data_IF_057370520391
#
_entry.id   IF_057370520391
#
_cell.length_a   1.000
_cell.length_b   1.000
_cell.length_c   1.000
_cell.angle_alpha   90.00
_cell.angle_beta   90.00
_cell.angle_gamma   90.00
#
_symmetry.space_group_name_H-M   'P 1'
#
loop_
_entity.id
_entity.type
_entity.pdbx_description
1 polymer ?
#
# COMPACT_ATOMS: atom_id res chain seq x y z
N UNK A 1 -12.15 1.17 -21.18
CA UNK A 1 -12.05 2.27 -21.63
C UNK A 1 -12.58 3.42 -20.84
N UNK A 2 -13.77 3.27 -20.81
CA UNK A 2 -14.18 3.90 -19.56
C UNK A 2 -14.57 4.28 -18.39
N UNK A 3 -13.76 3.14 -17.60
CA UNK A 3 -13.69 2.80 -16.30
C UNK A 3 -12.11 3.82 -15.99
N UNK A 4 -11.18 4.00 -17.12
CA UNK A 4 -10.29 4.96 -16.78
C UNK A 4 -10.31 6.19 -17.18
N UNK A 5 -11.43 6.63 -18.31
CA UNK A 5 -11.74 7.50 -18.52
C UNK A 5 -12.55 8.54 -17.08
N UNK A 6 -13.42 7.72 -16.58
CA UNK A 6 -14.27 7.90 -15.58
C UNK A 6 -13.00 8.20 -14.22
N UNK A 7 -12.08 7.57 -13.91
CA UNK A 7 -11.39 7.89 -13.13
C UNK A 7 -10.13 8.94 -13.14
N UNK A 8 -10.07 9.18 -14.72
CA UNK A 8 -9.38 10.65 -15.01
C UNK A 8 -10.34 11.46 -14.40
N UNK A 9 -11.49 12.03 -14.57
CA UNK A 9 -11.99 12.74 -14.56
C UNK A 9 -12.57 13.06 -12.61
N UNK A 10 -12.51 11.48 -12.18
CA UNK A 10 -12.64 11.83 -11.21
C UNK A 10 -11.23 12.38 -10.59
N UNK A 11 -10.24 11.58 -10.26
CA UNK A 11 -8.92 12.12 -9.66
C UNK A 11 -8.67 13.35 -10.02
N UNK A 12 -9.50 14.80 -11.22
CA UNK A 12 -9.12 15.97 -11.30
C UNK A 12 -10.41 16.83 -10.54
N UNK A 13 -11.16 16.42 -9.94
CA UNK A 13 -12.61 16.84 -8.94
C UNK A 13 -11.47 16.61 -8.08
N UNK A 14 -10.91 15.28 -7.19
CA UNK A 14 -10.46 15.24 -5.94
C UNK A 14 -9.09 15.87 -5.76
N UNK A 15 -8.22 16.30 -6.72
CA UNK A 15 -6.87 16.88 -6.41
C UNK A 15 -7.52 18.30 -6.73
N UNK A 16 -8.55 19.06 -7.68
CA UNK A 16 -8.98 20.26 -7.07
C UNK A 16 -9.76 20.56 -5.87
N UNK A 17 -10.06 19.99 -5.48
CA UNK A 17 -10.98 20.15 -4.07
C UNK A 17 -9.97 19.82 -2.81
N UNK A 18 -8.83 18.91 -3.17
CA UNK A 18 -8.12 19.01 -2.18
C UNK A 18 -7.09 19.79 -1.92
N UNK A 19 -6.32 20.37 -2.95
CA UNK A 19 -5.49 21.63 -3.13
C UNK A 19 -5.99 22.29 -2.63
N UNK A 20 -7.43 22.82 -3.05
CA UNK A 20 -7.81 24.09 -2.65
C UNK A 20 -8.23 24.34 -0.92
N UNK A 21 -8.41 22.85 -0.24
CA UNK A 21 -8.38 22.60 1.08
C UNK A 21 -7.02 23.15 1.32
N UNK A 22 -6.11 22.39 1.02
CA UNK A 22 -4.73 22.49 2.01
C UNK A 22 -4.20 24.01 1.70
N UNK A 23 -4.42 24.74 0.64
CA UNK A 23 -4.04 26.35 0.55
C UNK A 23 -4.69 27.02 1.41
N UNK A 24 -6.12 26.84 1.87
CA UNK A 24 -7.02 27.45 2.83
C UNK A 24 -6.07 27.20 3.94
N UNK A 25 -6.23 25.67 4.29
CA UNK A 25 -5.52 25.42 5.59
C UNK A 25 -4.58 26.35 6.12
N UNK A 26 -3.29 26.44 5.06
CA UNK A 26 -2.11 26.81 4.81
C UNK A 26 -2.23 27.91 5.71
N UNK A 27 -3.16 28.99 4.76
CA UNK A 27 -3.56 30.13 4.53
C UNK A 27 -3.94 30.74 6.36
N UNK A 28 -4.98 29.89 6.62
CA UNK A 28 -5.42 30.14 7.93
C UNK A 28 -4.58 29.74 8.93
N UNK A 29 -3.67 28.50 9.01
CA UNK A 29 -2.78 28.80 10.15
C UNK A 29 -1.70 29.07 9.88
N UNK A 30 -1.54 30.42 9.47
CA UNK A 30 -0.25 30.92 9.73
C UNK A 30 1.20 30.36 8.05
N UNK A 31 0.80 29.61 8.14
CA UNK A 31 1.65 28.88 7.34
C UNK A 31 1.96 26.85 7.66
N UNK A 32 3.25 26.44 6.43
CA UNK A 32 3.24 24.98 7.02
C UNK A 32 3.84 24.94 8.24
N UNK A 33 5.03 25.70 8.45
CA UNK A 33 5.89 25.83 10.08
C UNK A 33 5.00 26.23 11.00
N UNK A 34 3.90 26.94 10.81
CA UNK A 34 3.20 27.07 12.07
C UNK A 34 2.12 25.93 12.15
N UNK A 35 1.45 25.54 11.47
CA UNK A 35 0.56 24.21 11.61
C UNK A 35 1.68 23.33 12.14
N UNK A 36 2.64 22.52 12.19
CA UNK A 36 3.15 21.55 12.28
C UNK A 36 4.05 22.28 13.55
N UNK A 37 4.33 23.47 14.43
CA UNK A 37 4.42 24.20 15.69
C UNK A 37 3.65 23.51 16.37
N UNK A 38 2.11 24.06 15.84
CA UNK A 38 0.73 24.04 16.53
C UNK A 38 0.30 22.56 17.26
N UNK A 39 0.75 21.25 16.17
CA UNK A 39 0.64 20.18 15.95
C UNK A 39 0.98 19.78 17.72
N UNK A 40 0.17 18.76 18.06
CA UNK A 40 -0.23 18.21 19.52
C UNK A 40 1.17 17.18 19.71
N UNK A 41 2.40 17.71 19.73
CA UNK A 41 3.33 16.27 19.85
C UNK A 41 3.99 15.28 20.36
N UNK A 42 3.18 16.10 21.81
CA UNK A 42 3.42 15.19 23.22
C UNK A 42 2.60 13.97 23.00
N UNK A 43 1.43 13.71 22.68
CA UNK A 43 0.87 12.72 22.05
C UNK A 43 1.48 11.54 21.15
N UNK A 44 2.34 12.36 20.41
CA UNK A 44 3.21 11.47 19.37
C UNK A 44 4.14 10.59 19.91
N UNK A 45 5.02 11.29 20.55
CA UNK A 45 6.26 11.17 20.79
C UNK A 45 6.60 10.08 22.34
N UNK A 46 5.81 10.24 23.04
CA UNK A 46 5.01 9.74 24.08
C UNK A 46 4.13 9.15 24.90
N UNK A 47 3.89 7.50 24.27
CA UNK A 47 2.47 7.35 25.00
C UNK A 47 2.79 6.73 26.40
N UNK A 48 2.00 6.27 27.30
CA UNK A 48 1.87 6.33 28.84
C UNK A 48 3.03 4.80 29.02
N UNK A 49 2.79 4.28 28.08
CA UNK A 49 3.63 2.62 28.40
C UNK A 49 4.48 2.72 27.23
N UNK A 50 4.51 2.87 26.05
CA UNK A 50 4.77 2.67 24.86
C UNK A 50 5.89 4.11 24.29
N UNK A 51 7.02 4.25 23.87
CA UNK A 51 7.65 5.49 23.15
C UNK A 51 7.03 5.01 21.42
N UNK A 52 6.06 5.45 21.39
CA UNK A 52 5.50 6.07 19.81
C UNK A 52 6.31 6.26 18.57
N UNK A 53 7.66 6.90 18.84
CA UNK A 53 8.71 7.05 18.25
C UNK A 53 8.92 5.76 17.64
N UNK A 54 9.68 5.33 18.76
CA UNK A 54 10.06 3.66 18.77
C UNK A 54 8.88 2.80 17.88
N UNK A 55 8.31 2.45 18.25
CA UNK A 55 6.76 1.97 17.70
C UNK A 55 6.77 2.11 16.14
N UNK A 56 6.75 3.15 15.73
CA UNK A 56 6.99 3.67 14.54
C UNK A 56 8.18 3.31 13.34
N UNK A 57 9.33 3.24 14.24
CA UNK A 57 10.05 2.73 13.58
C UNK A 57 10.18 1.38 13.73
N UNK A 58 9.92 0.51 14.09
CA UNK A 58 9.39 -0.94 14.33
C UNK A 58 8.03 -1.08 12.61
N UNK A 59 7.06 -0.37 13.15
CA UNK A 59 5.64 0.06 12.45
C UNK A 59 6.25 0.06 10.74
N UNK A 60 7.09 1.26 10.50
CA UNK A 60 7.47 1.61 9.51
C UNK A 60 8.17 0.89 8.67
N UNK A 61 9.15 -0.03 9.09
CA UNK A 61 9.62 -1.34 8.25
C UNK A 61 8.60 -2.59 8.24
N UNK A 62 8.00 -2.76 8.82
CA UNK A 62 6.80 -3.97 8.65
C UNK A 62 5.88 -3.06 8.02
N UNK A 63 5.23 -1.80 7.68
CA UNK A 63 4.26 -1.17 6.59
C UNK A 63 5.08 -1.24 5.26
N UNK A 64 6.36 -0.89 5.35
CA UNK A 64 7.24 -0.41 4.01
C UNK A 64 7.10 -2.28 3.50
N UNK A 65 7.47 -2.98 4.09
CA UNK A 65 7.51 -4.72 3.42
C UNK A 65 6.25 -5.02 3.11
N UNK A 66 5.06 -4.31 3.68
CA UNK A 66 3.69 -5.09 3.39
C UNK A 66 3.22 -4.17 2.41
N UNK A 67 3.78 -3.30 2.21
CA UNK A 67 3.29 -2.21 0.76
C UNK A 67 3.75 -2.91 -0.34
N UNK A 68 5.32 -2.64 -0.06
CA UNK A 68 5.96 -3.23 -1.22
C UNK A 68 5.62 -4.68 -1.64
N UNK A 69 5.13 -5.48 -0.71
CA UNK A 69 4.83 -7.01 -1.16
C UNK A 69 3.33 -6.74 -2.24
N UNK A 70 2.68 -5.69 -1.16
CA UNK A 70 0.81 -5.93 -2.27
C UNK A 70 1.36 -4.63 -3.47
N UNK A 71 2.06 -4.24 -3.48
CA UNK A 71 2.57 -3.23 -4.79
C UNK A 71 3.16 -4.10 -6.02
N UNK A 72 4.10 -4.86 -5.65
CA UNK A 72 4.62 -5.67 -6.21
C UNK A 72 4.80 -6.91 -6.22
N UNK A 73 3.12 -7.42 -6.46
CA UNK A 73 2.81 -8.90 -6.70
C UNK A 73 1.91 -9.44 -7.92
N UNK A 74 1.79 -10.17 -8.27
CA UNK A 74 1.13 -10.95 -9.45
C UNK A 74 -0.45 -9.88 -9.41
N UNK A 75 -1.29 -10.12 -8.47
CA UNK A 75 -2.43 -9.27 -8.38
C UNK A 75 -2.31 -7.67 -8.73
N UNK A 76 -1.28 -7.02 -8.66
CA UNK A 76 -1.52 -5.57 -9.28
C UNK A 76 -0.65 -5.66 -9.88
N UNK A 77 -0.05 -6.41 -11.23
CA UNK A 77 0.89 -6.28 -11.84
C UNK A 77 -0.39 -5.88 -13.56
N UNK A 78 -1.30 -5.84 -13.10
CA UNK A 78 -2.44 -5.78 -14.64
C UNK A 78 -2.10 -3.93 -14.72
N UNK A 79 -1.67 -3.13 -14.25
CA UNK A 79 -1.97 -1.71 -14.10
C UNK A 79 -0.50 -1.46 -15.32
N UNK A 80 0.40 -2.33 -14.91
CA UNK A 80 1.45 -1.94 -16.03
C UNK A 80 1.51 -2.74 -17.60
N UNK A 81 1.02 -3.79 -17.29
CA UNK A 81 0.20 -4.49 -18.71
C UNK A 81 -0.59 -3.52 -19.49
N UNK A 82 -1.46 -2.98 -19.03
CA UNK A 82 -2.39 -1.90 -19.54
C UNK A 82 -1.87 -1.21 -20.15
N UNK A 83 -0.45 -0.72 -20.05
CA UNK A 83 0.23 0.36 -20.62
C UNK A 83 1.02 -0.06 -21.92
N UNK A 84 0.68 1.14 -22.92
CA UNK A 84 1.36 0.63 -24.47
C UNK A 84 2.80 -0.01 -24.66
N UNK A 85 3.76 0.15 -23.64
CA UNK A 85 4.83 -0.13 -23.80
C UNK A 85 5.75 0.00 -21.98
N UNK A 86 7.06 -0.18 -22.20
CA UNK A 86 7.30 -0.37 -20.44
C UNK A 86 7.86 1.16 -20.61
N UNK A 87 8.65 1.90 -21.09
CA UNK A 87 8.71 3.82 -20.88
C UNK A 87 7.24 4.30 -20.77
N UNK A 88 6.15 3.70 -20.87
CA UNK A 88 4.82 4.77 -20.77
C UNK A 88 4.34 3.86 -19.42
N UNK A 89 4.53 2.52 -19.09
CA UNK A 89 4.36 2.05 -17.78
C UNK A 89 5.41 2.82 -16.60
N UNK A 90 6.67 2.41 -16.73
CA UNK A 90 7.53 3.63 -16.20
C UNK A 90 7.28 4.96 -15.55
N UNK A 91 7.03 5.77 -16.46
CA UNK A 91 6.07 7.06 -16.48
C UNK A 91 5.09 7.15 -15.93
N UNK A 92 4.27 6.25 -15.83
CA UNK A 92 3.08 5.74 -15.07
C UNK A 92 3.55 5.72 -13.44
N UNK A 93 4.40 4.77 -13.57
CA UNK A 93 5.04 4.40 -12.00
C UNK A 93 5.64 5.83 -11.27
N UNK A 94 6.15 6.54 -11.72
CA UNK A 94 6.57 7.19 -11.62
C UNK A 94 6.00 8.84 -11.02
N UNK A 95 4.90 9.03 -11.82
CA UNK A 95 3.37 9.63 -11.16
C UNK A 95 2.96 9.38 -10.40
N UNK A 96 3.00 7.88 -10.02
CA UNK A 96 2.28 7.51 -8.97
C UNK A 96 2.61 7.62 -7.70
N UNK A 97 4.47 7.38 -8.17
CA UNK A 97 5.30 7.65 -6.85
C UNK A 97 5.39 9.68 -6.23
N UNK A 98 5.56 10.30 -6.86
CA UNK A 98 5.09 11.44 -7.24
C UNK A 98 4.01 11.85 -6.19
N UNK A 99 2.93 11.56 -6.62
CA UNK A 99 1.80 11.73 -5.87
C UNK A 99 1.58 10.96 -5.04
N UNK A 100 1.68 9.79 -4.62
CA UNK A 100 1.69 8.98 -3.60
C UNK A 100 2.68 9.97 -1.89
N UNK A 101 3.95 10.33 -2.52
CA UNK A 101 4.83 10.64 -1.85
C UNK A 101 4.19 12.17 -1.25
N UNK A 102 3.98 12.94 -2.28
CA UNK A 102 3.37 14.65 -2.17
C UNK A 102 2.04 14.83 -1.61
N UNK A 103 1.51 13.80 -1.89
CA UNK A 103 -0.69 13.67 -1.76
C UNK A 103 -0.81 13.69 -0.28
N UNK A 104 -0.19 12.97 0.37
CA UNK A 104 -0.43 12.73 2.13
C UNK A 104 0.13 14.18 2.36
N UNK A 105 0.79 14.95 2.24
CA UNK A 105 0.96 16.15 3.17
C UNK A 105 -0.57 17.56 2.19
N UNK A 106 -0.61 17.08 1.49
CA UNK A 106 -1.85 17.84 1.18
C UNK A 106 -2.64 18.06 1.21
N UNK A 107 -3.21 16.15 1.30
CA UNK A 107 -4.62 15.86 1.67
C UNK A 107 -4.85 15.46 3.22
N UNK A 108 -3.78 15.42 4.30
CA UNK A 108 -4.00 15.59 5.56
C UNK A 108 -3.95 16.72 6.25
N UNK A 109 -3.56 18.25 5.59
CA UNK A 109 -3.03 19.37 5.85
C UNK A 109 -4.30 19.99 6.63
N UNK A 110 -5.36 19.96 6.01
CA UNK A 110 -6.80 20.61 6.77
C UNK A 110 -6.49 19.77 8.08
N UNK A 111 -6.40 18.33 8.67
CA UNK A 111 -6.60 17.97 9.79
C UNK A 111 -5.42 18.04 10.66
N UNK A 112 -4.18 18.18 10.43
CA UNK A 112 -3.03 18.37 11.10
C UNK A 112 -3.90 19.90 11.46
N UNK A 113 -3.88 20.99 10.96
CA UNK A 113 -4.73 22.33 10.91
C UNK A 113 -5.71 21.90 12.06
N UNK A 114 -6.40 21.26 11.91
CA UNK A 114 -7.79 20.89 13.00
C UNK A 114 -6.96 20.30 14.11
N UNK A 115 -6.50 19.72 14.34
CA UNK A 115 -5.38 18.90 15.54
C UNK A 115 -4.56 20.28 16.44
N UNK A 116 -4.01 21.17 15.58
CA UNK A 116 -3.34 22.40 16.09
C UNK A 116 -4.35 23.01 16.66
N UNK A 117 -5.68 23.95 16.39
CA UNK A 117 -6.63 24.13 16.73
C UNK A 117 -7.29 23.73 18.00
N UNK A 118 -7.01 22.64 18.82
CA UNK A 118 -7.78 22.06 19.74
C UNK A 118 -8.86 21.72 20.03
N UNK A 119 -9.86 21.87 18.60
CA UNK A 119 -11.33 21.55 19.03
C UNK A 119 -11.60 20.58 18.87
N UNK A 120 -12.51 20.19 19.87
CA UNK A 120 -12.99 19.28 20.50
C UNK A 120 -14.30 18.51 19.94
N UNK A 121 -14.13 18.08 18.95
CA UNK A 121 -14.52 16.85 17.67
C UNK A 121 -15.30 16.11 18.74
N UNK A 122 -15.46 15.62 19.73
CA UNK A 122 -16.36 14.92 20.26
C UNK A 122 -17.26 15.67 20.90
N UNK A 123 -17.22 16.98 20.95
CA UNK A 123 -18.66 17.67 21.22
C UNK A 123 -19.48 18.27 20.19
N UNK A 124 -18.61 18.17 19.15
CA UNK A 124 -19.12 18.40 17.61
C UNK A 124 -19.76 17.45 16.70
N UNK A 125 -19.06 16.21 17.45
CA UNK A 125 -20.24 15.62 16.65
C UNK A 125 -20.33 13.73 17.24
N UNK A 126 -21.24 14.03 18.55
CA UNK A 126 -21.10 13.46 19.53
C UNK A 126 -21.52 12.23 19.24
N UNK A 127 -22.60 11.66 18.42
CA UNK A 127 -22.92 10.56 17.54
C UNK A 127 -21.46 9.70 17.14
N UNK A 128 -20.80 10.27 17.13
CA UNK A 128 -19.02 9.36 16.43
C UNK A 128 -18.39 8.62 17.11
N UNK A 129 -18.65 9.65 19.23
CA UNK A 129 -17.80 8.60 19.88
C UNK A 129 -16.80 8.60 19.85
N UNK A 130 -15.79 7.31 19.70
CA UNK A 130 -14.63 7.21 19.41
C UNK A 130 -14.33 7.64 18.14
N UNK A 131 -14.82 7.42 17.23
CA UNK A 131 -14.47 8.15 15.79
C UNK A 131 -14.80 9.45 15.55
N UNK A 132 -14.85 10.38 16.25
CA UNK A 132 -15.11 11.89 16.35
C UNK A 132 -13.74 12.62 15.58
N UNK A 133 -12.54 11.90 15.18
CA UNK A 133 -11.09 12.51 14.95
C UNK A 133 -11.29 12.42 13.73
N UNK A 134 -11.90 11.16 13.31
CA UNK A 134 -12.46 11.12 11.33
C UNK A 134 -12.90 12.25 11.03
N UNK A 135 -13.71 13.02 11.66
CA UNK A 135 -14.41 13.90 11.16
C UNK A 135 -13.41 15.41 10.91
N UNK A 136 -12.37 15.62 11.55
CA UNK A 136 -11.41 16.84 11.46
C UNK A 136 -11.58 17.10 10.01
N UNK A 137 -11.56 16.57 8.98
CA UNK A 137 -11.59 16.78 7.70
C UNK A 137 -12.71 17.79 7.12
N UNK A 138 -13.89 17.29 7.71
CA UNK A 138 -15.18 17.78 7.24
C UNK A 138 -15.73 18.90 7.98
N UNK A 139 -15.13 19.07 9.70
CA UNK A 139 -15.35 19.59 10.35
C UNK A 139 -14.44 20.95 9.24
N UNK A 140 -13.33 20.79 9.25
CA UNK A 140 -12.55 22.10 8.72
C UNK A 140 -13.14 22.63 7.38
N UNK A 141 -14.12 21.95 6.60
CA UNK A 141 -14.63 22.33 5.35
C UNK A 141 -15.93 23.06 5.76
N UNK A 142 -16.43 22.39 6.72
CA UNK A 142 -17.69 23.38 7.22
C UNK A 142 -17.16 24.95 8.22
N UNK A 143 -16.25 24.86 8.92
CA UNK A 143 -15.98 26.26 9.52
C UNK A 143 -15.67 26.98 8.02
N UNK A 144 -14.21 26.52 7.55
CA UNK A 144 -13.55 27.41 6.94
C UNK A 144 -13.85 27.84 5.10
N UNK A 145 -14.77 26.96 4.61
CA UNK A 145 -14.44 26.88 3.17
C UNK A 145 -16.30 27.34 3.04
N UNK A 146 -15.91 28.09 1.71
CA UNK A 146 -17.60 28.87 1.43
C UNK A 146 -18.56 27.93 0.98
N UNK A 147 -19.71 28.36 1.18
CA UNK A 147 -20.54 27.77 1.12
C UNK A 147 -20.84 26.75 -0.63
N UNK A 148 -21.21 25.10 -0.38
CA UNK A 148 -20.76 24.40 -1.60
C UNK A 148 -19.66 23.82 -1.49
N UNK A 149 -18.44 24.29 -0.89
CA UNK A 149 -17.16 23.44 -0.23
C UNK A 149 -17.70 21.69 0.20
N UNK A 150 -18.51 21.81 0.86
CA UNK A 150 -18.75 20.85 1.74
C UNK A 150 -19.34 19.77 0.57
N UNK A 151 -20.77 19.85 -0.24
CA UNK A 151 -21.24 19.23 -0.96
C UNK A 151 -20.00 18.54 -2.02
N UNK A 152 -18.76 19.67 -2.58
CA UNK A 152 -17.92 19.08 -3.44
C UNK A 152 -17.10 18.34 -3.19
N UNK A 153 -16.56 18.47 -1.63
CA UNK A 153 -15.62 17.50 -0.73
C UNK A 153 -16.56 16.06 -0.47
N UNK A 154 -17.78 15.76 -0.44
CA UNK A 154 -18.66 15.31 -0.37
C UNK A 154 -18.52 14.40 -1.80
N UNK A 155 -18.98 14.84 -2.91
CA UNK A 155 -18.56 14.40 -4.26
C UNK A 155 -17.19 14.10 -4.40
N UNK A 156 -16.18 14.95 -4.09
CA UNK A 156 -14.80 13.92 -4.20
C UNK A 156 -14.56 12.87 -3.33
N UNK A 157 -14.72 12.53 -1.68
CA UNK A 157 -14.87 11.44 -1.09
C UNK A 157 -15.77 10.35 -1.95
N UNK A 158 -16.70 10.29 -2.76
CA UNK A 158 -17.23 9.63 -3.74
C UNK A 158 -16.63 9.35 -5.01
N UNK A 159 -16.39 10.28 -5.30
CA UNK A 159 -15.47 9.71 -6.11
C UNK A 159 -14.46 9.11 -6.38
N UNK A 160 -13.80 9.20 -5.03
CA UNK A 160 -12.53 8.63 -5.16
C UNK A 160 -12.52 7.33 -4.25
N UNK A 161 -13.92 6.24 -3.61
CA UNK A 161 -14.05 5.46 -3.60
C UNK A 161 -14.76 4.81 -4.86
N UNK A 162 -15.29 5.12 -5.59
CA UNK A 162 -16.13 4.57 -6.58
C UNK A 162 -15.16 4.41 -7.99
N UNK A 163 -13.89 5.17 -7.57
CA UNK A 163 -12.73 4.71 -9.05
C UNK A 163 -11.84 3.36 -8.04
N UNK A 164 -11.61 3.42 -6.86
CA UNK A 164 -11.02 2.33 -6.72
C UNK A 164 -12.15 1.14 -6.31
N UNK A 165 -13.55 0.65 -6.31
CA UNK A 165 -14.31 0.01 -6.20
C UNK A 165 -14.67 -0.25 -7.86
N UNK A 166 -15.12 0.45 -8.48
CA UNK A 166 -14.94 -0.05 -10.14
C UNK A 166 -14.50 -0.40 -10.40
N UNK A 167 -12.95 -0.04 -10.89
CA UNK A 167 -11.45 -1.05 -10.82
C UNK A 167 -11.68 -2.72 -10.37
N UNK A 168 -11.97 -2.19 -8.80
CA UNK A 168 -11.40 -3.66 -8.10
C UNK A 168 -12.23 -4.81 -8.31
N UNK A 169 -13.81 -4.05 -8.71
CA UNK A 169 -15.09 -5.21 -9.29
C UNK A 169 -14.86 -5.44 -10.95
N UNK A 170 -14.55 -5.01 -11.37
CA UNK A 170 -13.84 -5.69 -12.48
C UNK A 170 -12.65 -6.05 -13.44
N UNK A 171 -11.58 -6.12 -12.07
CA UNK A 171 -10.39 -6.97 -12.22
C UNK A 171 -10.95 -8.24 -11.20
N UNK A 172 -11.89 -8.48 -10.45
CA UNK A 172 -12.26 -9.15 -9.27
C UNK A 172 -13.06 -10.55 -10.26
N UNK A 173 -14.28 -9.68 -10.95
CA UNK A 173 -15.58 -10.45 -11.59
C UNK A 173 -14.47 -10.67 -13.47
N UNK A 174 -13.50 -9.97 -14.10
CA UNK A 174 -12.35 -10.80 -15.22
C UNK A 174 -11.88 -11.79 -14.43
N UNK A 175 -11.03 -12.02 -13.34
CA UNK A 175 -10.30 -13.46 -12.50
C UNK A 175 -11.05 -14.27 -12.59
N UNK A 176 -12.53 -13.80 -11.96
CA UNK A 176 -13.49 -15.43 -11.64
C UNK A 176 -13.98 -15.63 -13.08
N UNK A 177 -14.36 -15.04 -13.96
CA UNK A 177 -15.11 -15.77 -15.20
C UNK A 177 -13.87 -16.26 -16.23
N UNK A 178 -12.62 -15.81 -16.14
CA UNK A 178 -11.36 -16.50 -16.78
C UNK A 178 -10.81 -17.48 -16.12
N UNK A 179 -10.48 -17.68 -15.00
CA UNK A 179 -9.83 -18.48 -14.40
C UNK A 179 -10.91 -19.57 -13.56
N UNK A 180 -12.10 -19.37 -13.13
CA UNK A 180 -12.97 -20.63 -12.17
C UNK A 180 -14.44 -20.49 -13.60
N UNK A 181 -14.63 -19.61 -14.11
CA UNK A 181 -15.94 -19.73 -14.60
C UNK A 181 -16.02 -20.23 -15.89
N UNK A 182 -15.00 -19.88 -17.09
CA UNK A 182 -14.48 -20.98 -18.23
C UNK A 182 -14.20 -22.00 -18.27
N UNK A 183 -13.65 -21.90 -17.31
CA UNK A 183 -11.94 -23.40 -17.37
C UNK A 183 -13.00 -24.66 -16.97
N UNK A 184 -13.66 -24.37 -15.71
CA UNK A 184 -14.01 -24.87 -14.89
C UNK A 184 -15.54 -25.34 -14.81
N UNK A 185 -16.64 -25.00 -15.25
CA UNK A 185 -18.26 -24.79 -15.17
C UNK A 185 -18.21 -24.95 -16.59
N UNK A 186 -18.18 -23.92 -17.85
CA UNK A 186 -18.37 -23.84 -18.85
C UNK A 186 -17.42 -23.47 -20.11
N UNK A 187 -16.32 -24.50 -20.53
CA UNK A 187 -15.44 -24.59 -21.19
C UNK A 187 -15.58 -23.89 -22.74
N UNK A 188 -16.50 -23.84 -23.10
CA UNK A 188 -17.55 -23.48 -24.30
C UNK A 188 -18.59 -22.49 -24.14
N UNK A 189 -18.27 -21.64 -23.08
CA UNK A 189 -18.92 -20.12 -22.99
C UNK A 189 -18.88 -19.17 -24.29
N UNK A 190 -19.90 -18.70 -24.54
CA UNK A 190 -19.59 -17.89 -26.25
C UNK A 190 -19.39 -16.51 -24.78
N UNK A 191 -18.81 -15.32 -25.64
CA UNK A 191 -18.17 -14.42 -25.14
C UNK A 191 -19.71 -13.48 -24.86
N UNK A 192 -20.66 -13.65 -24.85
CA UNK A 192 -21.98 -12.56 -25.21
C UNK A 192 -22.44 -13.71 -23.13
N UNK A 193 -22.27 -14.80 -23.13
CA UNK A 193 -22.05 -15.41 -21.65
C UNK A 193 -21.63 -14.94 -20.68
N UNK A 194 -19.90 -14.89 -21.35
CA UNK A 194 -19.10 -14.51 -20.35
C UNK A 194 -19.01 -12.69 -19.79
N UNK A 195 -19.54 -12.06 -20.80
CA UNK A 195 -20.10 -10.89 -20.71
C UNK A 195 -20.84 -10.59 -19.40
N UNK A 196 -22.49 -11.97 -19.28
CA UNK A 196 -23.55 -11.23 -18.63
C UNK A 196 -22.58 -12.41 -17.49
N UNK A 197 -22.07 -13.34 -16.91
CA UNK A 197 -21.57 -13.66 -16.25
C UNK A 197 -20.90 -12.74 -15.39
N UNK A 198 -19.50 -12.09 -16.22
CA UNK A 198 -19.00 -11.08 -15.74
C UNK A 198 -19.76 -9.69 -14.78
N UNK A 199 -21.02 -9.81 -15.03
CA UNK A 199 -22.13 -8.43 -14.86
C UNK A 199 -22.47 -9.35 -13.56
N UNK A 200 -23.08 -10.55 -14.10
CA UNK A 200 -23.37 -10.66 -12.69
C UNK A 200 -22.81 -10.77 -11.03
N UNK A 201 -21.08 -11.38 -11.35
CA UNK A 201 -20.40 -11.41 -10.53
C UNK A 201 -20.10 -10.39 -9.72
N UNK A 202 -19.87 -9.01 -10.99
CA UNK A 202 -19.64 -7.78 -10.79
C UNK A 202 -20.64 -7.15 -9.27
N UNK A 203 -21.83 -7.57 -9.94
CA UNK A 203 -23.14 -7.05 -8.87
C UNK A 203 -23.02 -7.87 -8.05
N UNK A 204 -23.10 -9.22 -7.53
CA UNK A 204 -22.96 -9.84 -6.38
C UNK A 204 -21.34 -9.45 -5.56
N UNK A 205 -20.36 -9.04 -5.96
CA UNK A 205 -19.08 -8.76 -5.12
C UNK A 205 -19.72 -7.26 -4.73
N UNK A 206 -20.28 -6.33 -5.56
CA UNK A 206 -20.94 -5.02 -4.79
C UNK A 206 -21.71 -4.97 -4.15
N UNK A 207 -22.54 -5.95 -3.86
CA UNK A 207 -23.19 -6.57 -3.13
C UNK A 207 -22.97 -6.63 -1.35
N UNK A 208 -22.07 -8.22 -2.24
CA UNK A 208 -20.93 -8.33 -0.81
C UNK A 208 -20.36 -6.96 -0.17
N UNK A 209 -19.65 -6.53 -0.91
CA UNK A 209 -18.86 -5.31 -0.05
C UNK A 209 -19.81 -4.46 0.82
N UNK A 210 -20.98 -3.89 -0.08
CA UNK A 210 -21.66 -3.43 1.08
C UNK A 210 -22.31 -3.78 2.12
N UNK A 211 -22.75 -4.95 2.18
CA UNK A 211 -22.81 -5.66 2.92
C UNK A 211 -21.80 -6.12 4.44
N UNK A 212 -20.77 -6.18 3.79
CA UNK A 212 -19.09 -5.84 4.57
C UNK A 212 -19.36 -4.66 5.54
N UNK A 213 -18.99 -4.13 4.16
CA UNK A 213 -19.10 -2.07 4.83
C UNK A 213 -20.35 -2.06 5.70
N UNK A 214 -21.31 -2.07 5.91
CA UNK A 214 -22.16 -2.45 6.83
C UNK A 214 -22.18 -3.05 8.57
N UNK A 215 -21.66 -4.11 8.33
CA UNK A 215 -21.02 -5.26 9.01
C UNK A 215 -20.19 -4.41 9.99
N UNK A 216 -18.62 -4.03 9.08
CA UNK A 216 -17.56 -3.14 10.12
C UNK A 216 -18.38 -2.33 10.38
N UNK A 217 -19.00 -1.24 9.67
CA UNK A 217 -19.88 -0.10 10.39
C UNK A 217 -20.23 -0.38 11.98
N UNK A 218 -20.69 -1.46 12.09
CA UNK A 218 -21.99 -2.03 13.14
C UNK A 218 -20.31 -2.54 14.15
N UNK A 219 -19.42 -2.16 14.07
CA UNK A 219 -18.37 -2.98 15.10
C UNK A 219 -18.30 -1.20 16.06
N UNK A 220 -18.44 -1.32 17.05
CA UNK A 220 -17.65 -0.05 17.73
C UNK A 220 -16.63 0.03 18.34
N UNK A 221 -16.34 0.86 18.06
CA UNK A 221 -15.07 1.51 19.16
C UNK A 221 -13.84 1.12 18.15
N UNK A 222 -13.35 1.26 17.01
CA UNK A 222 -11.95 1.06 16.17
C UNK A 222 -13.04 2.40 15.12
N UNK A 223 -12.05 3.30 14.75
CA UNK A 223 -11.48 4.70 13.51
C UNK A 223 -11.53 3.89 12.68
N UNK A 224 -11.59 4.43 11.45
CA UNK A 224 -11.99 3.77 10.45
C UNK A 224 -10.21 3.44 9.53
N UNK A 225 -9.38 4.46 10.53
CA UNK A 225 -7.92 3.71 10.20
C UNK A 225 -7.60 2.68 10.57
N UNK A 226 -7.91 2.78 11.89
CA UNK A 226 -7.60 1.34 12.85
C UNK A 226 -8.32 0.14 12.20
N UNK A 227 -9.58 0.08 11.98
CA UNK A 227 -10.44 -1.11 10.78
C UNK A 227 -9.46 -1.42 9.70
N UNK A 228 -9.09 -0.01 8.73
CA UNK A 228 -8.01 -0.21 7.74
C UNK A 228 -6.65 -0.86 7.99
N UNK A 229 -6.02 -0.99 8.93
CA UNK A 229 -4.89 -1.43 9.81
C UNK A 229 -5.11 -2.88 9.82
N UNK A 230 -6.06 -3.54 10.54
CA UNK A 230 -6.36 -4.46 11.20
C UNK A 230 -6.88 -5.44 10.02
N UNK A 231 -7.83 -5.05 8.93
CA UNK A 231 -8.11 -5.50 7.83
C UNK A 231 -6.81 -5.97 6.97
N UNK A 232 -6.00 -4.70 6.39
CA UNK A 232 -4.53 -4.90 5.64
C UNK A 232 -4.01 -5.88 6.34
N UNK A 233 -3.50 -5.75 7.76
CA UNK A 233 -2.66 -7.04 8.38
C UNK A 233 -2.92 -7.97 8.59
N UNK A 234 -4.57 -8.58 8.57
CA UNK A 234 -5.10 -9.91 9.12
C UNK A 234 -5.58 -10.39 7.98
N UNK A 235 -5.88 -9.75 7.03
CA UNK A 235 -6.61 -10.34 5.67
C UNK A 235 -6.13 -10.00 4.52
N UNK A 236 -5.46 -8.66 4.63
CA UNK A 236 -4.94 -8.01 2.81
C UNK A 236 -3.02 -8.62 2.73
N UNK A 237 -2.62 -9.13 4.01
CA UNK A 237 -1.30 -9.11 3.85
C UNK A 237 -0.97 -10.49 3.73
N UNK A 238 -1.79 -11.49 4.35
CA UNK A 238 -1.38 -12.73 4.13
C UNK A 238 -1.84 -13.52 2.96
N UNK A 239 -3.13 -13.28 2.35
CA UNK A 239 -3.35 -13.09 1.02
C UNK A 239 -1.99 -12.97 -0.15
N UNK A 240 -1.64 -11.95 -0.43
CA UNK A 240 -0.29 -11.20 -0.98
C UNK A 240 0.91 -11.64 -1.11
N UNK A 241 1.39 -12.79 0.10
CA UNK A 241 2.48 -13.42 0.62
C UNK A 241 3.07 -14.55 -0.67
N UNK A 242 1.84 -15.51 -0.87
CA UNK A 242 2.08 -16.41 -2.14
C UNK A 242 2.03 -16.11 -2.80
N UNK A 243 1.62 -14.92 -3.58
CA UNK A 243 1.72 -14.23 -5.15
C UNK A 243 2.67 -13.26 -5.28
N UNK A 244 3.30 -12.89 -4.19
CA UNK A 244 4.85 -11.75 -3.76
C UNK A 244 5.88 -13.14 -4.22
N UNK A 245 6.09 -13.86 -3.27
CA UNK A 245 6.85 -14.96 -3.06
C UNK A 245 6.85 -15.84 -4.35
N UNK A 246 5.69 -16.17 -5.14
CA UNK A 246 5.92 -16.76 -6.42
C UNK A 246 6.64 -16.08 -7.88
N UNK A 247 7.26 -15.13 -7.31
CA UNK A 247 7.74 -14.39 -8.52
C UNK A 247 9.20 -15.05 -8.47
N UNK A 248 9.85 -15.32 -7.04
CA UNK A 248 11.33 -15.92 -6.84
C UNK A 248 11.22 -17.10 -5.93
N UNK A 249 10.19 -17.83 -5.98
CA UNK A 249 10.53 -19.06 -5.61
C UNK A 249 10.03 -20.49 -7.00
N UNK A 250 10.71 -20.64 -7.34
CA UNK A 250 10.15 -21.54 -8.93
C UNK A 250 9.66 -23.01 -7.91
N UNK A 251 10.46 -23.50 -7.13
CA UNK A 251 10.05 -25.09 -6.62
C UNK A 251 9.34 -25.12 -5.90
N UNK A 252 7.89 -24.82 -5.87
CA UNK A 252 6.98 -24.81 -5.00
C UNK A 252 5.75 -25.89 -4.99
N UNK A 253 5.21 -26.72 -3.97
CA UNK A 253 4.35 -27.67 -4.32
C UNK A 253 3.22 -26.94 -4.61
N UNK A 254 2.19 -27.61 -5.74
CA UNK A 254 0.83 -27.20 -6.37
C UNK A 254 -0.20 -26.46 -5.04
N UNK A 255 -0.27 -27.02 -3.47
CA UNK A 255 -0.43 -26.73 -2.46
C UNK A 255 -0.17 -25.06 -1.53
N UNK A 256 1.33 -24.84 -2.07
CA UNK A 256 2.15 -24.03 -1.18
C UNK A 256 1.12 -22.48 -1.21
N UNK A 257 0.51 -22.11 -2.16
CA UNK A 257 -0.11 -21.02 -2.46
C UNK A 257 -1.65 -20.97 -1.13
N UNK A 258 -2.63 -21.67 -1.54
CA UNK A 258 -3.63 -21.96 -0.92
C UNK A 258 -2.99 -22.56 0.76
N UNK A 259 -2.54 -23.49 1.08
CA UNK A 259 -1.70 -23.61 2.19
C UNK A 259 -0.97 -22.28 2.85
N UNK A 260 -0.76 -21.70 2.29
CA UNK A 260 -0.34 -20.49 3.54
C UNK A 260 -1.17 -19.42 3.53
N UNK A 261 -2.10 -19.01 2.50
CA UNK A 261 -3.01 -19.01 2.90
C UNK A 261 -4.45 -19.26 4.18
N UNK A 262 -4.33 -20.97 4.43
CA UNK A 262 -5.08 -21.10 5.52
C UNK A 262 -3.93 -21.13 7.03
N UNK A 263 -2.57 -21.05 6.51
CA UNK A 263 -1.74 -20.44 7.58
C UNK A 263 -2.02 -19.17 8.16
N UNK A 264 -1.85 -18.46 6.87
CA UNK A 264 -2.23 -17.22 7.17
C UNK A 264 -3.82 -16.82 7.97
N UNK A 265 -4.59 -17.12 7.50
CA UNK A 265 -5.89 -17.56 8.63
C UNK A 265 -5.79 -17.83 10.10
N UNK A 266 -5.04 -18.71 9.78
CA UNK A 266 -4.68 -19.32 11.95
C UNK A 266 -4.06 -18.23 12.17
N UNK A 267 -2.65 -17.82 11.77
CA UNK A 267 -2.25 -16.40 12.34
C UNK A 267 -3.27 -15.64 12.96
N UNK A 268 -4.15 -15.08 11.73
CA UNK A 268 -4.74 -13.91 12.02
C UNK A 268 -5.64 -14.06 13.00
N UNK A 269 -6.08 -15.17 12.76
CA UNK A 269 -7.22 -15.78 13.93
C UNK A 269 -6.75 -15.78 15.34
N UNK A 270 -5.54 -16.28 15.58
CA UNK A 270 -4.45 -16.09 16.85
C UNK A 270 -4.29 -14.75 17.43
N UNK A 271 -3.86 -14.08 16.06
CA UNK A 271 -3.75 -12.59 16.55
C UNK A 271 -5.09 -12.22 17.02
N UNK A 272 -5.82 -12.04 16.33
CA UNK A 272 -7.38 -11.26 16.22
C UNK A 272 -8.31 -11.66 17.63
N UNK A 273 -8.06 -12.94 17.82
CA UNK A 273 -8.96 -13.50 18.79
C UNK A 273 -8.19 -14.51 20.39
N UNK A 274 -6.89 -14.42 20.14
CA UNK A 274 -6.45 -15.55 20.79
C UNK A 274 -5.29 -14.36 21.99
N UNK A 275 -4.47 -13.71 21.46
CA UNK A 275 -3.41 -12.62 21.92
C UNK A 275 -3.98 -11.28 22.09
N UNK A 276 -4.04 -11.54 23.90
CA UNK A 276 -4.74 -9.98 24.63
C UNK A 276 -3.63 -9.39 25.08
N UNK A 277 -4.11 -8.29 25.47
CA UNK A 277 -3.66 -6.97 26.03
C UNK A 277 -2.60 -7.43 27.57
N UNK A 278 -3.49 -8.17 28.17
CA UNK A 278 -3.08 -8.96 29.06
C UNK A 278 -2.21 -9.87 29.24
N UNK A 279 -1.93 -10.74 28.24
CA UNK A 279 -0.99 -11.89 27.57
C UNK A 279 0.45 -10.94 27.47
N UNK A 280 0.16 -9.96 26.64
CA UNK A 280 1.57 -9.20 26.31
C UNK A 280 2.14 -8.30 27.40
N UNK A 281 1.34 -7.66 28.07
CA UNK A 281 1.67 -7.00 29.39
C UNK A 281 2.66 -8.08 30.04
N UNK A 282 2.17 -9.06 30.39
CA UNK A 282 2.67 -10.12 31.61
C UNK A 282 3.87 -10.95 30.37
N UNK A 283 4.11 -10.93 29.38
CA UNK A 283 5.24 -11.00 29.12
C UNK A 283 6.21 -10.41 28.73
N UNK A 284 6.43 -9.23 28.72
CA UNK A 284 7.30 -8.27 28.44
C UNK A 284 7.27 -7.35 29.49
N UNK A 285 6.39 -7.28 30.66
CA UNK A 285 6.37 -7.02 31.91
C UNK A 285 5.95 -5.18 31.89
N UNK A 286 5.38 -4.92 30.76
CA UNK A 286 4.74 -3.69 30.66
C UNK A 286 3.32 -3.40 31.43
N UNK A 287 3.46 -2.24 31.85
CA UNK A 287 2.18 -1.67 32.86
C UNK A 287 1.03 -1.98 31.51
N UNK A 288 -0.15 -1.34 32.28
CA UNK A 288 -1.51 -1.48 31.50
C UNK A 288 -1.48 -0.60 30.26
N UNK A 289 -1.97 -1.45 29.30
CA UNK A 289 -1.64 -1.20 27.82
C UNK A 289 -3.27 0.28 27.62
N UNK A 290 -2.90 1.53 26.28
CA UNK A 290 -4.17 2.22 26.49
C UNK A 290 -4.97 1.08 25.63
N UNK A 291 -6.28 1.65 25.16
CA UNK A 291 -6.57 1.12 23.46
C UNK A 291 -5.79 1.32 22.87
N UNK A 292 -5.35 2.55 22.22
CA UNK A 292 -4.55 2.61 21.38
C UNK A 292 -3.00 1.82 21.33
N UNK A 293 -2.48 1.47 22.26
CA UNK A 293 -1.09 1.13 22.47
C UNK A 293 -1.63 -0.41 22.29
N UNK A 294 -2.63 -0.53 22.66
CA UNK A 294 -2.88 -1.92 22.07
C UNK A 294 -3.11 -2.12 20.17
N UNK A 295 -4.24 -1.14 20.23
CA UNK A 295 -4.52 -1.36 18.41
C UNK A 295 -3.12 -1.56 18.04
N UNK A 296 -1.99 -0.10 17.78
CA UNK A 296 -1.39 -0.50 17.37
C UNK A 296 0.04 -1.31 17.34
N UNK A 297 -0.37 -1.63 18.61
CA UNK A 297 1.33 -3.62 18.94
C UNK A 297 0.24 -4.78 18.33
N UNK A 298 -0.96 -4.90 18.40
CA UNK A 298 -1.75 -5.77 17.71
C UNK A 298 -1.13 -5.89 16.35
N UNK A 299 -1.60 -4.50 15.36
CA UNK A 299 -1.15 -4.77 14.04
C UNK A 299 0.06 -5.25 13.83
N UNK A 300 1.08 -4.64 14.80
CA UNK A 300 2.84 -4.94 14.92
C UNK A 300 2.69 -6.58 14.62
N UNK A 301 1.99 -7.29 15.64
CA UNK A 301 2.04 -8.36 15.92
C UNK A 301 1.60 -9.37 15.00
N UNK A 302 0.66 -8.72 14.44
CA UNK A 302 -0.01 -9.41 12.93
C UNK A 302 1.12 -9.59 11.98
N UNK A 303 1.90 -8.21 11.61
CA UNK A 303 2.66 -7.95 10.74
C UNK A 303 4.29 -8.79 10.89
N UNK A 304 4.43 -8.98 11.92
CA UNK A 304 5.53 -10.26 12.31
C UNK A 304 5.23 -11.52 12.15
N UNK A 305 4.03 -11.72 12.63
CA UNK A 305 3.68 -13.29 12.81
C UNK A 305 3.54 -13.97 11.34
N UNK A 306 2.97 -12.75 10.46
CA UNK A 306 2.32 -12.73 9.02
C UNK A 306 4.26 -13.21 8.17
N UNK A 307 5.16 -12.49 8.46
CA UNK A 307 6.03 -12.62 8.22
C UNK A 307 7.40 -13.68 8.63
N UNK A 308 7.37 -13.93 10.04
CA UNK A 308 7.61 -15.46 10.06
C UNK A 308 7.12 -16.34 9.83
N UNK A 309 5.86 -17.01 10.17
CA UNK A 309 5.14 -17.77 10.11
C UNK A 309 4.60 -18.29 8.90
N UNK A 310 3.53 -16.79 8.69
CA UNK A 310 2.90 -17.26 6.98
C UNK A 310 3.80 -17.16 5.35
N UNK A 311 4.88 -16.54 6.06
CA UNK A 311 6.04 -16.32 4.09
C UNK A 311 6.97 -17.74 5.53
N UNK A 312 6.95 -17.69 5.95
CA UNK A 312 7.98 -18.90 6.50
C UNK A 312 7.06 -20.16 6.00
N UNK A 313 6.00 -20.40 6.13
CA UNK A 313 5.91 -21.87 5.63
C UNK A 313 5.53 -21.67 3.69
N UNK A 314 5.52 -20.84 3.64
CA UNK A 314 5.62 -20.62 1.97
C UNK A 314 6.95 -21.20 1.63
N UNK A 315 7.92 -20.40 2.76
CA UNK A 315 9.41 -21.31 1.99
C UNK A 315 9.78 -22.23 2.55
N UNK A 316 9.23 -22.85 3.29
CA UNK A 316 8.84 -24.56 4.18
C UNK A 316 8.74 -25.69 3.53
N UNK A 317 7.38 -24.83 2.88
CA UNK A 317 6.95 -25.54 1.29
C UNK A 317 7.18 -26.07 0.28
N UNK A 318 8.46 -25.39 -0.06
CA UNK A 318 9.70 -25.60 -1.22
C UNK A 318 10.45 -27.50 -0.75
N UNK A 319 10.57 -27.44 0.43
CA UNK A 319 11.27 -28.70 1.11
C UNK A 319 10.44 -29.80 0.88
N UNK A 320 8.99 -29.42 0.34
CA UNK A 320 7.59 -30.78 0.11
C UNK A 320 7.84 -30.61 -1.47
N UNK A 321 8.69 -29.86 -2.09
CA UNK A 321 8.59 -30.02 -3.80
C UNK A 321 8.94 -31.40 -4.66
N UNK A 322 7.48 -32.03 -5.63
CA UNK A 322 8.00 -32.67 -6.33
C UNK A 322 7.61 -32.14 -7.89
N UNK A 323 8.49 -33.29 -8.65
CA UNK A 323 8.47 -32.25 -10.11
C UNK A 323 6.77 -32.59 -10.32
N UNK A 324 6.82 -31.35 -11.16
CA UNK A 324 5.38 -31.43 -11.59
C UNK A 324 5.17 -32.34 -12.86
N UNK A 325 4.06 -32.42 -13.43
CA UNK A 325 3.73 -33.17 -14.71
C UNK A 325 4.67 -32.22 -15.73
N UNK A 326 5.17 -33.17 -17.11
CA UNK A 326 5.82 -31.96 -18.16
C UNK A 326 4.90 -30.76 -18.42
N UNK A 327 3.44 -30.84 -18.51
CA UNK A 327 3.06 -29.89 -19.41
C UNK A 327 2.97 -28.92 -18.23
N UNK A 328 2.88 -28.83 -17.08
CA UNK A 328 2.71 -28.09 -15.83
C UNK A 328 4.22 -27.41 -15.58
N UNK A 329 5.58 -28.24 -15.60
CA UNK A 329 6.46 -27.78 -15.53
C UNK A 329 7.47 -27.02 -16.94
N UNK A 330 6.72 -27.06 -18.03
CA UNK A 330 6.34 -26.11 -19.16
C UNK A 330 6.01 -24.34 -18.82
N UNK A 331 4.81 -25.10 -18.13
CA UNK A 331 4.13 -23.57 -18.03
C UNK A 331 5.03 -22.40 -17.05
N UNK A 332 5.86 -23.14 -16.24
CA UNK A 332 6.52 -22.64 -14.96
C UNK A 332 7.65 -22.23 -15.68
N UNK A 333 8.47 -22.94 -16.59
CA UNK A 333 9.33 -22.44 -17.32
C UNK A 333 8.93 -21.62 -18.09
N UNK A 334 8.38 -21.24 -18.82
CA UNK A 334 7.84 -20.26 -19.71
C UNK A 334 7.03 -19.00 -19.04
N UNK A 335 6.70 -19.38 -18.18
CA UNK A 335 6.09 -17.73 -17.03
C UNK A 335 8.17 -17.37 -16.13
N UNK A 336 8.79 -17.85 -15.71
CA UNK A 336 9.99 -17.89 -15.13
C UNK A 336 10.86 -17.37 -16.54
N UNK A 337 11.32 -17.93 -17.74
CA UNK A 337 11.82 -17.58 -18.79
C UNK A 337 11.16 -16.05 -19.62
N UNK A 338 10.04 -15.84 -19.64
CA UNK A 338 9.34 -14.73 -20.28
C UNK A 338 9.44 -13.76 -18.82
N UNK A 339 9.73 -13.56 -17.62
CA UNK A 339 10.19 -13.15 -16.47
C UNK A 339 11.68 -12.37 -16.66
N UNK A 340 12.43 -13.24 -17.08
CA UNK A 340 13.84 -13.01 -16.91
C UNK A 340 14.09 -12.73 -18.77
N UNK A 341 12.99 -12.49 -19.37
CA UNK A 341 13.31 -12.00 -20.99
C UNK A 341 12.73 -10.31 -21.42
N UNK A 342 13.75 -9.38 -21.89
CA UNK A 342 12.90 -8.35 -21.94
C UNK A 342 11.74 -8.52 -23.30
N UNK A 343 10.51 -7.61 -22.72
CA UNK A 343 9.64 -7.66 -23.72
C UNK A 343 10.18 -7.13 -24.88
N UNK A 344 10.87 -6.73 -25.07
CA UNK A 344 11.46 -5.47 -26.39
C UNK A 344 12.97 -5.73 -26.89
N UNK A 345 13.82 -5.63 -27.91
CA UNK A 345 14.81 -5.51 -28.37
C UNK A 345 14.89 -4.92 -27.85
N UNK A 346 15.64 -3.96 -26.71
CA UNK A 346 16.19 -2.78 -26.41
C UNK A 346 16.81 -2.36 -27.36
N UNK A 347 15.96 -0.76 -28.23
CA UNK A 347 16.92 0.10 -29.25
C UNK A 347 18.21 0.54 -28.18
N UNK A 348 18.97 1.18 -28.47
CA UNK A 348 20.55 1.39 -27.95
C UNK A 348 19.73 3.20 -27.08
N UNK A 349 18.58 3.63 -27.59
CA UNK A 349 18.50 4.74 -27.15
C UNK A 349 17.51 4.17 -25.63
N UNK A 350 16.61 3.17 -26.23
CA UNK A 350 16.38 2.73 -25.43
C UNK A 350 16.53 2.15 -23.79
N UNK A 351 17.79 1.82 -24.27
CA UNK A 351 18.63 1.29 -23.11
C UNK A 351 19.69 2.31 -22.40
N UNK A 352 19.59 3.85 -23.27
CA UNK A 352 20.16 4.61 -22.65
C UNK A 352 19.13 5.67 -21.57
N UNK A 353 17.80 5.37 -22.19
CA UNK A 353 16.79 6.27 -21.62
C UNK A 353 16.75 5.51 -19.85
N UNK A 354 16.43 3.90 -20.09
CA UNK A 354 16.68 2.97 -18.88
C UNK A 354 17.61 3.27 -17.75
N UNK A 355 19.07 3.71 -18.10
CA UNK A 355 20.38 4.15 -17.59
C UNK A 355 19.60 5.66 -16.48
N UNK A 356 19.46 6.31 -17.80
CA UNK A 356 19.24 7.71 -16.67
C UNK A 356 18.07 6.92 -16.09
N UNK A 357 17.14 6.54 -16.08
CA UNK A 357 15.70 6.37 -15.49
C UNK A 357 16.30 5.91 -14.05
N UNK A 358 17.08 4.45 -14.17
CA UNK A 358 17.75 3.96 -13.08
C UNK A 358 18.67 4.83 -12.45
N UNK A 359 19.68 5.37 -12.84
CA UNK A 359 20.55 6.49 -12.51
C UNK A 359 19.52 7.28 -11.09
N UNK A 360 18.51 7.87 -11.99
CA UNK A 360 17.41 8.87 -11.51
C UNK A 360 16.50 8.53 -10.28
N UNK A 361 15.82 7.15 -10.11
CA UNK A 361 15.76 6.39 -9.16
C UNK A 361 16.24 5.76 -8.17
N UNK A 362 17.67 5.32 -8.40
CA UNK A 362 18.40 4.99 -7.62
C UNK A 362 18.71 5.89 -6.57
N UNK A 363 19.51 7.36 -7.19
CA UNK A 363 19.24 8.29 -6.54
C UNK A 363 18.48 9.44 -5.62
N UNK A 364 17.10 9.37 -6.11
CA UNK A 364 16.34 9.28 -5.44
C UNK A 364 16.08 8.30 -4.24
N UNK A 365 15.90 7.33 -4.40
CA UNK A 365 16.28 6.03 -3.30
C UNK A 365 17.06 6.13 -2.11
N UNK A 366 18.58 6.62 -2.93
CA UNK A 366 19.18 6.67 -1.83
C UNK A 366 19.35 8.05 -1.05
N UNK A 367 18.60 8.84 -1.50
CA UNK A 367 18.69 10.04 -0.82
C UNK A 367 17.08 10.44 -0.15
N UNK A 368 16.52 9.71 -0.63
CA UNK A 368 15.29 8.46 0.70
C UNK A 368 15.99 8.14 1.93
N UNK A 369 16.68 7.02 1.75
CA UNK A 369 17.67 6.43 2.77
C UNK A 369 18.37 7.16 3.72
N UNK A 370 18.81 8.24 3.35
CA UNK A 370 19.84 9.31 4.09
C UNK A 370 18.43 10.17 4.94
N UNK A 371 17.79 10.42 4.08
CA UNK A 371 16.64 10.74 5.22
C UNK A 371 16.12 10.12 6.11
N UNK A 372 15.81 8.72 6.19
CA UNK A 372 15.19 8.16 7.44
C UNK A 372 16.45 8.14 8.15
N UNK A 373 17.58 7.68 7.60
CA UNK A 373 19.10 7.68 8.70
C UNK A 373 19.19 9.08 9.37
N UNK A 374 18.79 10.51 8.81
CA UNK A 374 18.69 11.92 9.66
C UNK A 374 17.51 11.68 10.78
N UNK A 375 16.50 10.29 10.64
CA UNK A 375 15.81 10.78 11.66
C UNK A 375 16.62 9.88 13.33
N UNK A 376 17.89 10.07 13.29
CA UNK A 376 18.14 9.66 14.73
C UNK A 376 18.80 10.52 15.26
N UNK A 377 18.09 12.00 14.70
CA UNK A 377 18.32 13.16 15.90
C UNK A 377 17.13 12.74 16.33
N UNK A 378 16.11 12.47 16.24
CA UNK A 378 14.82 12.73 16.96
C UNK A 378 15.35 12.15 18.26
N UNK A 379 14.44 12.66 19.54
CA UNK A 379 14.39 12.68 20.86
C UNK A 379 13.86 10.91 20.97
N UNK A 380 14.53 9.54 20.93
CA UNK A 380 14.26 8.35 20.65
C UNK A 380 15.20 7.33 21.53
N UNK A 381 14.88 6.72 22.67
CA UNK A 381 15.85 5.53 22.96
C UNK A 381 17.23 4.97 22.08
N UNK A 382 17.87 4.82 22.13
CA UNK A 382 19.08 4.81 21.56
C UNK A 382 18.60 3.44 20.27
N UNK A 383 18.57 2.01 20.92
CA UNK A 383 17.79 1.19 20.08
C UNK A 383 16.48 1.95 19.13
N UNK A 384 15.92 2.72 19.35
CA UNK A 384 15.19 3.11 18.21
C UNK A 384 15.75 3.84 17.62
N UNK A 385 16.79 5.16 18.13
CA UNK A 385 17.51 5.79 16.97
C UNK A 385 18.39 4.79 15.61
N UNK A 386 18.88 3.43 16.39
CA UNK A 386 19.92 2.39 15.33
C UNK A 386 18.67 1.35 14.51
N UNK A 387 17.39 1.83 14.78
CA UNK A 387 16.68 0.81 14.07
C UNK A 387 16.27 1.93 12.55
N UNK A 388 16.26 3.26 12.60
CA UNK A 388 16.05 4.53 11.74
C UNK A 388 17.16 4.50 10.85
N UNK A 389 18.64 4.18 11.61
CA UNK A 389 19.85 3.93 10.51
C UNK A 389 19.95 2.19 10.09
N UNK A 390 19.62 1.62 10.24
CA UNK A 390 19.16 0.56 9.96
C UNK A 390 18.22 0.35 8.51
N UNK A 391 17.18 1.09 8.87
CA UNK A 391 16.45 0.82 7.69
C UNK A 391 16.51 1.94 6.44
N UNK A 392 17.46 3.03 7.22
CA UNK A 392 17.84 4.34 6.11
C UNK A 392 18.79 3.43 5.60
N UNK A 393 19.56 2.77 5.99
CA UNK A 393 20.92 2.27 5.07
C UNK A 393 20.44 1.07 4.30
N UNK A 394 19.15 0.24 4.65
CA UNK A 394 18.56 -0.61 3.88
C UNK A 394 18.39 -0.12 2.69
N UNK A 395 17.25 0.73 2.92
CA UNK A 395 17.07 1.73 1.46
C UNK A 395 17.95 2.49 0.85
N UNK A 396 19.01 3.28 1.46
CA UNK A 396 20.19 3.78 0.68
C UNK A 396 20.77 2.94 -0.16
N UNK A 397 21.07 1.50 0.20
CA UNK A 397 21.60 0.33 -0.34
C UNK A 397 21.06 -0.27 -1.64
N UNK A 398 19.35 -0.17 -1.28
CA UNK A 398 18.80 -0.46 -2.81
C UNK A 398 18.93 0.43 -3.70
N UNK A 399 18.94 1.75 -3.50
CA UNK A 399 19.31 3.31 -4.49
C UNK A 399 20.41 2.47 -4.53
N UNK A 400 21.45 2.63 -4.48
CA UNK A 400 22.66 2.35 -4.53
C UNK A 400 23.35 1.42 -5.58
N UNK A 401 22.34 0.03 -5.37
CA UNK A 401 22.64 -0.91 -6.18
C UNK A 401 21.79 -0.90 -7.61
N UNK A 402 20.74 -0.09 -7.77
CA UNK A 402 19.59 0.54 -9.18
C UNK A 402 21.00 1.44 -9.57
N UNK A 403 22.12 2.41 -9.07
CA UNK A 403 22.90 3.21 -9.42
C UNK A 403 23.90 2.31 -10.32
N UNK A 404 24.29 1.45 -9.77
CA UNK A 404 25.41 0.46 -9.97
C UNK A 404 24.98 -0.44 -11.10
N UNK A 405 23.39 -1.17 -10.93
CA UNK A 405 23.34 -1.87 -12.44
C UNK A 405 22.89 -1.11 -13.46
N UNK A 406 23.23 -0.37 -13.25
CA UNK A 406 23.49 1.12 -14.91
C UNK A 406 24.82 0.17 -16.00
N UNK A 407 24.09 0.05 -16.96
CA UNK A 407 25.84 -0.37 -18.08
C UNK A 407 26.31 0.51 -18.65
N UNK A 408 27.13 0.72 -18.55
CA UNK A 408 27.79 2.11 -19.05
C UNK A 408 28.36 1.88 -20.20
N UNK A 409 28.54 0.34 -20.08
CA UNK A 409 28.63 0.25 -22.27
C UNK A 409 28.20 0.65 -22.68
N UNK A 410 26.72 1.25 -22.61
CA UNK A 410 26.06 1.43 -23.70
C UNK A 410 26.14 3.00 -23.85
N UNK A 411 26.58 3.67 -22.42
CA UNK A 411 27.11 5.35 -22.82
C UNK A 411 28.34 5.54 -23.41
N UNK A 412 29.29 4.42 -23.59
CA UNK A 412 30.45 4.87 -23.86
C UNK A 412 30.60 4.41 -25.82
N UNK A 413 29.29 3.93 -25.66
CA UNK A 413 29.46 3.88 -27.12
C UNK A 413 29.23 5.00 -28.36
N UNK A 414 28.59 5.80 -28.06
CA UNK A 414 28.21 7.13 -28.42
C UNK A 414 29.82 8.50 -28.48
N UNK A 415 30.38 8.19 -27.99
CA UNK A 415 31.80 9.27 -27.45
C UNK A 415 32.79 8.00 -28.54
N UNK A 416 32.48 7.54 -28.88
CA UNK A 416 33.40 6.73 -29.85
C UNK A 416 33.17 6.66 -31.38
N UNK A 417 31.73 7.12 -31.70
CA UNK A 417 31.58 7.94 -32.88
C UNK A 417 31.20 9.16 -33.36
N UNK A 418 32.93 9.55 -33.20
CA UNK A 418 32.59 10.97 -34.49
C UNK A 418 31.56 11.01 -35.11
N UNK A 419 30.42 12.21 -35.68
CA UNK A 419 30.25 12.50 -36.62
C UNK A 419 30.58 12.28 -37.71
N UNK A 420 30.60 11.35 -38.58
CA UNK A 420 31.40 11.51 -40.38
C UNK A 420 30.02 11.79 -40.60
N UNK A 421 30.41 13.64 -41.34
CA UNK A 421 30.00 13.85 -42.97
C UNK A 421 28.33 14.33 -42.81
#
# INVERSE_FOLDING_TARGET
WAVIASDFMQMVIIMAVTVTCAVVAVYHGGGVTQIISDFPTDSFITGDNLNYLSIFSIWAVFIFLKQFSITNNMLNSYRYLAAKDSNNARKAALLACVLMTLGPIIWFMPSWFMAGQGVDLAAAYPEAGSKAADFAYLYFVQEYMPAGMVGLLIAAMFAATMSSMDSGLNRNSGIFVKNFYEPILRPKATEKELMVVSKLTSTFFGIAIILVALFINSLKGLSLFDTMMYVGALIGFPMTIPAFCGFFIRKTPDWAGWGTLVVGGVVSYFVGFVITADMIQNWFGLNELTGREWADLKVAIGLIGHIVFTAGFFVLSTLFYKPLPEHREKDVDKFFNNLATPLVAESNEQKKLDNKQRRMLGSLIAVAGVGVMTMFVLPNPMWGRMVFVLCGLIVFSVGLLLVKAVDDKVEQQDEVTPAEG
#
